data_IF_874381657109
#
_entry.id   IF_874381657109
#
_cell.length_a   1.000
_cell.length_b   1.000
_cell.length_c   1.000
_cell.angle_alpha   90.00
_cell.angle_beta   90.00
_cell.angle_gamma   90.00
#
_symmetry.space_group_name_H-M   'P 1'
#
loop_
_entity.id
_entity.type
_entity.pdbx_description
1 polymer ?
#
# COMPACT_ATOMS: atom_id res chain seq x y z
N UNK A 1 -4.67 -14.17 -11.54
CA UNK A 1 -4.83 -12.43 -12.41
C UNK A 1 -5.74 -11.81 -11.50
N UNK A 2 -7.03 -12.18 -10.97
CA UNK A 2 -8.44 -11.40 -10.08
C UNK A 2 -7.81 -11.01 -9.10
N UNK A 3 -6.64 -10.87 -8.71
CA UNK A 3 -6.39 -10.24 -7.66
C UNK A 3 -5.60 -8.89 -7.50
N UNK A 4 -5.39 -8.50 -9.03
CA UNK A 4 -3.85 -7.47 -8.72
C UNK A 4 -4.65 -6.41 -9.06
N UNK A 5 -4.49 -5.20 -7.15
CA UNK A 5 -4.33 -3.98 -7.51
C UNK A 5 -3.60 -3.52 -7.92
N UNK A 6 -4.40 -2.47 -8.18
CA UNK A 6 -3.59 -0.77 -8.94
C UNK A 6 -3.18 0.00 -7.76
N UNK A 7 -2.19 0.28 -7.65
CA UNK A 7 -1.80 1.44 -6.45
C UNK A 7 -2.08 3.09 -6.97
N UNK A 8 -1.77 3.67 -5.75
CA UNK A 8 -1.89 5.32 -6.08
C UNK A 8 -0.98 5.71 -5.51
N UNK A 9 -0.44 6.13 -6.28
CA UNK A 9 1.16 6.73 -5.77
C UNK A 9 0.37 8.61 -5.04
N UNK A 10 1.39 9.00 -3.65
CA UNK A 10 0.61 9.88 -3.11
C UNK A 10 1.92 9.80 -1.92
N UNK A 11 2.06 11.50 -1.43
CA UNK A 11 2.85 12.16 -0.68
C UNK A 11 2.40 12.59 0.86
N UNK A 12 2.96 12.49 1.48
CA UNK A 12 2.53 13.39 3.01
C UNK A 12 3.44 14.45 3.40
N UNK A 13 3.36 15.26 4.15
CA UNK A 13 4.35 16.18 4.84
C UNK A 13 4.55 15.97 6.42
N UNK A 14 5.51 15.42 6.59
CA UNK A 14 5.81 14.88 8.33
C UNK A 14 5.98 15.87 9.34
N UNK A 15 6.04 15.75 10.23
CA UNK A 15 5.98 16.91 11.42
C UNK A 15 7.03 18.04 11.36
N UNK A 16 8.05 17.27 10.69
CA UNK A 16 9.72 17.96 10.54
C UNK A 16 9.77 18.58 9.17
N UNK A 17 9.07 18.33 8.67
CA UNK A 17 8.87 19.03 7.04
C UNK A 17 9.00 18.16 6.06
N UNK A 18 9.56 17.02 5.90
CA UNK A 18 10.29 15.55 5.57
C UNK A 18 8.82 14.99 4.90
N UNK A 19 9.27 15.77 3.08
CA UNK A 19 7.97 14.71 2.66
C UNK A 19 8.30 13.29 2.19
N UNK A 20 7.27 12.64 2.87
CA UNK A 20 7.42 10.94 2.69
C UNK A 20 6.59 10.33 1.31
N UNK A 21 7.66 9.95 0.63
CA UNK A 21 6.45 8.79 -0.71
C UNK A 21 5.83 7.75 0.22
N UNK A 22 4.69 7.30 -0.64
CA UNK A 22 4.09 5.89 -0.14
C UNK A 22 3.10 5.50 -1.51
N UNK A 23 2.82 4.30 -1.63
CA UNK A 23 1.75 3.47 -2.35
C UNK A 23 0.62 3.28 -1.63
N UNK A 24 -0.49 3.63 -1.89
CA UNK A 24 -2.14 2.95 -1.35
C UNK A 24 -2.33 1.98 -2.42
N UNK A 25 -2.54 0.45 -1.76
CA UNK A 25 -3.86 0.02 -2.50
C UNK A 25 -4.70 -0.13 -1.76
N UNK A 26 -5.69 0.31 -2.26
CA UNK A 26 -7.55 0.13 -2.40
C UNK A 26 -7.85 -1.02 -1.58
N UNK A 27 -8.57 -1.15 -0.56
CA UNK A 27 -9.39 -2.36 -0.46
C UNK A 27 -10.27 -2.84 -1.62
N UNK A 28 -10.80 -3.99 -1.94
CA UNK A 28 -11.82 -4.17 -3.19
C UNK A 28 -13.02 -4.34 -2.42
N UNK A 29 -12.97 -4.44 -1.01
CA UNK A 29 -14.78 -3.99 -0.32
C UNK A 29 -14.81 -2.57 0.23
N UNK A 30 -16.27 -2.25 -0.26
CA UNK A 30 -16.81 -1.26 0.09
C UNK A 30 -17.14 -1.24 1.70
N UNK A 31 -16.26 -0.07 2.90
CA UNK A 31 -16.27 -0.03 4.12
C UNK A 31 -15.37 -0.83 4.75
N UNK A 32 -14.31 -1.10 4.61
CA UNK A 32 -13.21 -1.52 4.67
C UNK A 32 -12.56 -0.85 5.73
N UNK A 33 -12.37 -1.79 7.09
CA UNK A 33 -11.48 -1.16 7.96
C UNK A 33 -10.58 -1.13 8.81
N UNK A 34 -9.70 -2.40 7.71
CA UNK A 34 -8.34 -2.95 7.87
C UNK A 34 -7.66 -2.14 7.29
N UNK A 35 -6.32 -1.82 7.51
CA UNK A 35 -5.20 -0.94 7.16
C UNK A 35 -4.11 -2.05 7.47
N UNK A 36 -3.42 -2.14 6.80
CA UNK A 36 -1.77 -2.72 6.85
C UNK A 36 -0.67 -2.29 6.32
N UNK A 37 -0.06 -1.18 6.78
CA UNK A 37 0.95 -0.47 7.09
C UNK A 37 2.30 -1.30 6.44
N UNK A 38 3.19 -1.49 5.16
CA UNK A 38 4.10 -2.21 4.87
C UNK A 38 5.10 -1.53 4.56
N UNK A 39 6.75 -1.69 5.06
CA UNK A 39 7.94 -1.11 4.77
C UNK A 39 8.75 -2.05 4.41
N UNK A 40 9.60 -1.19 3.08
CA UNK A 40 10.47 -2.19 2.39
C UNK A 40 11.63 -1.78 2.66
N UNK A 41 12.85 -2.60 2.59
CA UNK A 41 14.28 -2.33 3.12
C UNK A 41 14.82 -1.37 2.60
N UNK A 42 16.29 -0.75 3.31
CA UNK A 42 16.42 0.54 2.47
C UNK A 42 17.25 -0.23 0.75
N UNK A 43 17.27 0.81 0.45
CA UNK A 43 17.55 0.66 -1.35
C UNK A 43 16.20 -0.25 -1.97
N UNK A 44 15.97 -0.65 -1.53
CA UNK A 44 14.30 -0.69 -2.39
C UNK A 44 13.31 -0.17 -2.44
N UNK A 45 11.87 -0.04 -3.15
CA UNK A 45 11.03 0.55 -3.60
C UNK A 45 9.62 -0.54 -3.12
N UNK A 46 8.90 0.64 -2.66
CA UNK A 46 7.53 0.12 -2.12
C UNK A 46 6.79 -0.65 -3.49
N UNK A 47 7.16 -0.48 -4.40
CA UNK A 47 6.79 -0.98 -5.77
C UNK A 47 6.65 -2.86 -5.88
N UNK A 48 7.92 -3.03 -5.26
CA UNK A 48 8.47 -4.75 -5.00
C UNK A 48 7.29 -5.21 -3.82
N UNK A 49 6.48 -4.34 -3.43
CA UNK A 49 5.60 -4.98 -2.38
C UNK A 49 3.98 -5.58 -3.14
N UNK A 50 3.93 -5.01 -4.74
CA UNK A 50 2.98 -5.69 -5.37
C UNK A 50 2.25 -6.71 -5.38
N UNK A 51 3.43 -7.79 -5.24
CA UNK A 51 2.84 -9.28 -5.43
C UNK A 51 2.95 -9.67 -4.00
N UNK A 52 3.04 -9.02 -2.92
CA UNK A 52 2.87 -9.38 -1.30
C UNK A 52 1.43 -9.15 -1.40
N UNK A 53 0.79 -7.78 -1.99
CA UNK A 53 -0.45 -7.31 -1.48
C UNK A 53 -1.53 -8.08 -2.15
N UNK A 54 -1.35 -8.93 -4.02
CA UNK A 54 -1.64 -9.59 -4.34
C UNK A 54 -2.03 -10.70 -4.17
N UNK A 55 -0.63 -11.53 -3.43
CA UNK A 55 -0.85 -12.75 -2.95
C UNK A 55 -1.58 -13.11 -2.00
N UNK A 56 -1.72 -11.80 -0.94
CA UNK A 56 -2.30 -11.60 0.48
C UNK A 56 -3.66 -12.03 0.59
N UNK A 57 -4.44 -11.66 -0.85
CA UNK A 57 -6.10 -11.51 -1.00
C UNK A 57 -6.90 -11.39 0.01
N UNK A 58 -6.18 -10.67 0.77
CA UNK A 58 -7.21 -9.56 1.51
C UNK A 58 -7.97 -8.57 1.01
N UNK A 59 -9.47 -8.61 0.74
CA UNK A 59 -10.28 -7.87 -0.04
C UNK A 59 -10.85 -7.15 0.58
N UNK A 60 -10.83 -7.01 1.51
CA UNK A 60 -11.56 -6.43 2.96
C UNK A 60 -10.72 -5.49 3.68
N UNK A 61 -8.99 -5.05 3.06
CA UNK A 61 -7.69 -4.73 3.82
C UNK A 61 -7.19 -3.54 2.51
N UNK A 62 -6.78 -2.23 3.01
CA UNK A 62 -6.10 -1.40 2.43
C UNK A 62 -4.50 -1.53 2.85
N UNK A 63 -3.96 -1.29 1.70
CA UNK A 63 -2.47 -1.43 2.35
C UNK A 63 -1.50 -0.21 1.95
#
# INVERSE_FOLDING_TARGET
MENSRIPGEHFFTTSDNTALFYRHWPALQPGAKKVIVLFHRGHEHSGRLQHIVDELAMPDTAF
#
